data_IF_124128418210
#
_entry.id   IF_124128418210
#
_cell.length_a   1.000
_cell.length_b   1.000
_cell.length_c   1.000
_cell.angle_alpha   90.00
_cell.angle_beta   90.00
_cell.angle_gamma   90.00
#
_symmetry.space_group_name_H-M   'P 1'
#
loop_
_entity.id
_entity.type
_entity.pdbx_description
1 polymer ?
#
# COMPACT_ATOMS: atom_id res chain seq x y z
N UNK A 1 12.16 -22.13 7.03
CA UNK A 1 11.13 -21.58 7.10
C UNK A 1 11.10 -20.51 8.07
N UNK A 2 10.36 -19.43 7.58
CA UNK A 2 10.28 -17.86 8.27
C UNK A 2 9.46 -17.90 9.57
N UNK A 3 9.68 -17.71 10.45
CA UNK A 3 8.01 -17.53 11.47
C UNK A 3 7.80 -16.09 11.17
N UNK A 4 6.34 -15.99 11.88
CA UNK A 4 5.29 -14.70 11.98
C UNK A 4 6.43 -13.42 12.61
N UNK A 5 6.65 -14.16 14.04
CA UNK A 5 7.74 -12.97 14.44
C UNK A 5 9.09 -12.58 13.92
N UNK A 6 9.50 -13.49 13.08
CA UNK A 6 10.78 -12.83 12.48
C UNK A 6 10.32 -12.10 11.15
N UNK A 7 9.06 -12.57 10.52
CA UNK A 7 8.84 -11.58 9.42
C UNK A 7 8.27 -10.26 9.96
N UNK A 8 7.46 -10.27 11.05
CA UNK A 8 6.97 -9.09 11.95
C UNK A 8 8.49 -8.39 12.11
N UNK A 9 9.93 -8.64 12.74
CA UNK A 9 10.48 -8.11 13.29
C UNK A 9 11.20 -7.78 11.75
N UNK A 10 11.35 -7.89 10.62
CA UNK A 10 11.55 -7.49 9.27
C UNK A 10 10.96 -6.29 9.24
N UNK A 11 9.23 -6.55 8.79
CA UNK A 11 8.56 -5.41 8.69
C UNK A 11 8.45 -4.26 9.79
N UNK A 12 8.86 -4.22 10.55
CA UNK A 12 8.85 -2.98 12.19
C UNK A 12 10.04 -2.43 11.40
N UNK A 13 11.59 -3.57 11.04
CA UNK A 13 12.71 -2.94 11.13
C UNK A 13 12.92 -1.67 9.99
N UNK A 14 11.75 -2.24 8.72
CA UNK A 14 11.60 -1.03 7.83
C UNK A 14 10.66 0.00 7.90
N UNK A 15 9.81 0.20 9.00
CA UNK A 15 8.65 0.52 9.76
C UNK A 15 9.60 1.65 10.40
N UNK A 16 11.08 1.59 10.72
CA UNK A 16 11.31 2.31 11.75
C UNK A 16 12.53 3.13 11.21
N UNK A 17 12.93 3.04 10.11
CA UNK A 17 13.84 3.24 8.78
C UNK A 17 13.02 5.26 8.93
N UNK A 18 13.91 5.82 8.01
CA UNK A 18 13.55 7.15 8.27
C UNK A 18 13.39 7.14 6.41
N UNK A 19 13.39 6.42 5.94
CA UNK A 19 13.29 6.07 4.17
C UNK A 19 12.28 5.69 3.78
N UNK A 20 11.24 5.68 2.96
CA UNK A 20 10.48 5.31 2.26
C UNK A 20 10.75 3.57 1.90
N UNK A 21 9.99 2.57 1.76
CA UNK A 21 10.12 1.19 1.76
C UNK A 21 9.05 0.54 0.91
N UNK A 22 9.66 -0.06 -0.34
CA UNK A 22 8.80 -0.79 -0.75
C UNK A 22 9.31 -2.35 -0.48
N UNK A 23 8.33 -2.77 0.12
CA UNK A 23 8.08 -4.44 0.32
C UNK A 23 7.47 -5.33 -0.43
N UNK A 24 7.68 -5.92 -1.13
CA UNK A 24 7.40 -7.79 -1.62
C UNK A 24 6.92 -8.51 -0.96
N UNK A 25 5.89 -9.25 -0.24
CA UNK A 25 5.82 -10.47 0.30
C UNK A 25 5.41 -11.48 -0.46
N UNK A 26 6.18 -12.15 -0.76
CA UNK A 26 6.14 -13.39 -1.63
C UNK A 26 5.10 -15.20 -1.11
N UNK A 27 5.18 -16.19 -1.63
CA UNK A 27 4.62 -17.42 -1.24
C UNK A 27 3.24 -17.68 -1.52
N UNK A 28 3.02 -18.79 -1.06
CA UNK A 28 2.21 -19.39 -2.24
C UNK A 28 -0.10 -19.02 -0.81
N UNK A 29 0.34 -19.09 0.35
CA UNK A 29 0.07 -19.09 1.46
C UNK A 29 -0.43 -17.76 2.05
N UNK A 30 -1.90 -17.04 1.06
CA UNK A 30 -2.47 -15.82 1.24
C UNK A 30 -3.02 -15.48 2.85
N UNK A 31 -3.41 -16.68 3.33
CA UNK A 31 -4.14 -16.45 4.64
C UNK A 31 -2.83 -15.96 5.55
N UNK A 32 -2.01 -16.36 5.46
CA UNK A 32 -0.74 -16.16 5.80
C UNK A 32 -0.28 -14.88 6.15
N UNK A 33 0.02 -14.54 4.55
CA UNK A 33 0.26 -13.38 4.34
C UNK A 33 -0.54 -11.99 5.53
N UNK A 34 -1.69 -12.28 4.80
CA UNK A 34 -3.23 -11.36 4.99
C UNK A 34 -2.87 -11.14 6.77
N UNK A 35 -2.52 -12.49 7.59
CA UNK A 35 -2.47 -12.33 9.00
C UNK A 35 -1.16 -11.64 9.49
N UNK A 36 -0.15 -11.73 8.69
CA UNK A 36 1.08 -10.82 9.14
C UNK A 36 0.57 -10.00 8.50
N UNK A 37 0.27 -9.24 7.61
CA UNK A 37 -0.04 -7.44 7.10
C UNK A 37 -0.90 -6.98 8.26
N UNK A 38 -1.95 -7.59 8.96
CA UNK A 38 -3.25 -7.66 9.43
C UNK A 38 -2.20 -6.68 10.88
N UNK A 39 -1.92 -8.36 11.56
CA UNK A 39 -0.79 -8.18 12.52
C UNK A 39 0.16 -6.44 12.46
N UNK A 40 0.63 -6.95 11.68
CA UNK A 40 1.96 -5.45 11.38
C UNK A 40 1.13 -3.92 11.63
N UNK A 41 0.02 -4.18 10.87
CA UNK A 41 -0.76 -2.72 10.90
C UNK A 41 -1.53 -2.36 12.24
N UNK A 42 -1.30 -3.05 13.28
CA UNK A 42 -1.91 -2.84 13.99
C UNK A 42 -1.48 -2.11 14.84
N UNK A 43 -1.78 -0.76 15.10
CA UNK A 43 -1.44 0.45 16.14
C UNK A 43 -0.93 1.77 15.15
N UNK A 44 -0.95 1.24 14.25
CA UNK A 44 -0.04 2.16 12.48
C UNK A 44 -1.20 2.94 12.15
N UNK A 45 -1.09 4.02 11.00
CA UNK A 45 -1.83 4.52 10.52
C UNK A 45 -1.72 3.74 8.78
N UNK A 46 -2.94 3.19 8.36
CA UNK A 46 -2.25 2.85 6.92
C UNK A 46 -3.52 3.05 6.00
N UNK A 47 -3.32 3.08 4.72
CA UNK A 47 -3.83 2.70 3.86
C UNK A 47 -4.21 1.64 3.06
N UNK A 48 -5.58 0.51 2.95
CA UNK A 48 -5.27 -0.77 2.26
C UNK A 48 -5.95 -0.96 1.18
N UNK A 49 -5.68 -1.18 0.49
CA UNK A 49 -6.30 -1.34 -0.84
C UNK A 49 -6.44 -2.74 -1.23
N UNK A 50 -7.39 -3.79 -1.18
CA UNK A 50 -7.91 -4.90 -2.09
C UNK A 50 -8.00 -4.94 -3.58
N UNK A 51 -7.46 -5.59 -4.08
CA UNK A 51 -7.82 -5.27 -5.69
C UNK A 51 -8.83 -6.25 -6.28
N UNK A 52 -9.57 -5.49 -7.30
CA UNK A 52 -10.85 -6.44 -7.87
C UNK A 52 -11.05 -7.06 -9.22
N UNK A 53 -11.73 -7.97 -9.14
CA UNK A 53 -11.59 -7.98 -10.92
C UNK A 53 -12.89 -7.18 -11.48
N UNK A 54 -11.81 -6.55 -12.04
CA UNK A 54 -12.41 -5.44 -12.72
C UNK A 54 -11.67 -4.94 -13.63
N UNK A 55 -11.57 -4.14 -14.86
CA UNK A 55 -11.03 -3.58 -16.14
C UNK A 55 -9.95 -2.52 -15.19
N UNK A 56 -8.90 -2.32 -16.07
CA UNK A 56 -7.87 -1.38 -15.33
C UNK A 56 -8.67 0.20 -15.28
N UNK A 57 -9.03 0.66 -15.52
CA UNK A 57 -10.20 1.72 -15.32
C UNK A 57 -10.61 1.85 -13.97
N UNK A 58 -11.89 0.57 -14.26
CA UNK A 58 -12.15 0.01 -13.42
C UNK A 58 -11.58 0.25 -11.58
N UNK A 59 -10.66 -0.42 -11.89
CA UNK A 59 -9.41 -0.60 -10.60
C UNK A 59 -9.23 0.76 -9.86
N UNK A 60 -8.92 1.84 -10.79
CA UNK A 60 -8.71 3.24 -10.49
C UNK A 60 -9.45 4.08 -10.24
N UNK A 61 -11.08 3.91 -10.62
CA UNK A 61 -12.53 4.14 -10.14
C UNK A 61 -12.36 3.78 -8.55
N UNK A 62 -12.35 2.09 -8.25
CA UNK A 62 -12.55 1.69 -6.98
C UNK A 62 -11.52 2.19 -5.90
N UNK A 63 -10.19 2.36 -6.37
CA UNK A 63 -9.06 3.04 -5.36
C UNK A 63 -9.75 4.25 -4.94
N UNK A 64 -9.79 5.22 -6.20
CA UNK A 64 -10.16 6.85 -5.82
C UNK A 64 -11.62 6.60 -4.95
N UNK A 65 -12.58 5.68 -5.32
CA UNK A 65 -13.93 5.84 -4.33
C UNK A 65 -13.19 5.48 -2.90
N UNK A 66 -12.16 4.27 -2.05
CA UNK A 66 -12.15 4.35 -1.48
C UNK A 66 -10.91 5.61 -0.42
N UNK A 67 -10.33 6.04 -1.37
CA UNK A 67 -9.03 7.28 -1.10
C UNK A 67 -10.35 8.46 -0.35
N UNK A 68 -11.18 8.62 -1.47
CA UNK A 68 -12.27 9.91 -1.14
C UNK A 68 -13.27 9.94 0.15
N UNK A 69 -13.23 8.03 0.65
CA UNK A 69 -14.28 7.71 1.61
C UNK A 69 -13.17 8.11 2.64
N UNK A 70 -12.43 7.43 2.93
CA UNK A 70 -11.35 7.09 4.11
C UNK A 70 -10.91 8.34 4.49
N UNK A 71 -10.27 9.18 3.75
CA UNK A 71 -9.93 10.89 3.35
C UNK A 71 -10.68 12.21 3.75
N UNK A 72 -11.65 11.66 3.49
CA UNK A 72 -12.73 12.72 3.28
C UNK A 72 -12.01 14.03 2.09
N UNK A 73 -11.59 13.31 1.01
CA UNK A 73 -10.76 14.40 -0.16
C UNK A 73 -11.54 14.29 -1.38
N UNK A 74 -10.93 15.17 -2.37
CA UNK A 74 -11.52 14.89 -3.82
C UNK A 74 -10.42 14.57 -4.40
N UNK A 75 -10.09 13.37 -5.26
CA UNK A 75 -9.28 12.99 -5.88
C UNK A 75 -9.49 13.64 -7.38
N UNK A 76 -8.67 14.67 -8.09
CA UNK A 76 -8.67 15.42 -9.24
C UNK A 76 -8.94 14.89 -10.54
N UNK A 77 -7.86 13.75 -10.40
CA UNK A 77 -8.06 12.56 -11.96
C UNK A 77 -8.20 11.66 -11.42
N UNK A 78 -8.98 10.45 -12.65
CA UNK A 78 -8.88 9.09 -12.30
C UNK A 78 -7.70 8.53 -12.52
N UNK A 79 -6.68 8.56 -12.02
CA UNK A 79 -5.16 7.89 -12.11
C UNK A 79 -4.39 7.73 -10.74
N UNK A 80 -3.49 6.74 -10.92
CA UNK A 80 -3.33 5.93 -9.34
C UNK A 80 -2.52 7.11 -9.44
N UNK A 81 -1.62 7.91 -10.03
CA UNK A 81 -1.17 9.11 -9.13
C UNK A 81 -2.10 9.98 -8.51
N UNK A 82 -2.77 10.50 -9.05
CA UNK A 82 -3.71 11.34 -8.03
C UNK A 82 -4.34 10.79 -6.81
N UNK A 83 -4.44 9.21 -7.27
CA UNK A 83 -5.25 8.77 -6.07
C UNK A 83 -3.86 8.57 -4.86
N UNK A 84 -2.83 8.16 -5.33
CA UNK A 84 -1.88 8.12 -4.14
C UNK A 84 -1.06 9.49 -3.49
N UNK A 85 -1.58 10.68 -4.05
CA UNK A 85 -1.13 11.94 -3.63
C UNK A 85 -2.67 12.87 -2.24
N UNK A 86 -3.34 11.41 -2.20
CA UNK A 86 -3.72 12.23 -1.40
C UNK A 86 -3.63 11.45 0.14
N UNK A 87 -3.31 10.64 -0.47
CA UNK A 87 -2.84 9.27 1.13
C UNK A 87 -2.07 9.98 2.06
N UNK A 88 -2.19 9.61 3.15
CA UNK A 88 -1.35 10.82 4.30
C UNK A 88 -1.62 9.73 5.69
N UNK A 89 -0.56 9.71 6.86
CA UNK A 89 -1.38 9.47 8.15
C UNK A 89 -1.76 10.45 8.90
N UNK A 90 -1.60 11.57 8.59
CA UNK A 90 -2.71 12.27 9.21
C UNK A 90 -1.92 13.23 10.79
N UNK A 91 -0.51 12.69 10.48
CA UNK A 91 -0.03 12.79 11.96
C UNK A 91 1.99 12.92 11.37
N UNK A 92 2.69 12.91 12.39
CA UNK A 92 4.09 12.44 12.35
C UNK A 92 4.68 11.21 11.91
N UNK A 93 3.75 10.60 12.05
CA UNK A 93 3.92 8.77 11.97
C UNK A 93 4.40 8.29 10.51
N UNK A 94 4.71 7.16 10.25
CA UNK A 94 5.12 6.72 8.83
C UNK A 94 3.67 6.22 8.58
N UNK A 95 3.40 5.92 7.46
CA UNK A 95 2.15 6.26 6.89
C UNK A 95 2.83 4.50 5.76
N UNK A 96 1.95 3.38 6.38
CA UNK A 96 2.07 2.50 5.80
C UNK A 96 0.90 1.84 4.47
N UNK A 97 1.17 1.74 3.16
CA UNK A 97 0.69 1.55 2.66
C UNK A 97 0.24 0.00 2.11
N UNK A 98 -1.09 -0.74 1.91
CA UNK A 98 -0.88 -2.14 1.44
C UNK A 98 -1.61 -2.29 0.07
N UNK A 99 -1.11 -3.08 -0.60
CA UNK A 99 -2.03 -3.28 -1.90
C UNK A 99 -1.88 -4.65 -1.83
N UNK A 100 -3.30 -5.37 -1.58
CA UNK A 100 -3.56 -6.61 -1.85
C UNK A 100 -3.86 -7.21 -3.25
N UNK A 101 -3.36 -8.47 -3.59
CA UNK A 101 -3.25 -9.10 -5.20
C UNK A 101 -3.17 -7.88 -5.84
N UNK A 102 -1.61 -7.41 -5.80
CA UNK A 102 -1.17 -6.95 -6.70
C UNK A 102 -1.28 -7.61 -7.90
N UNK A 103 -0.76 -8.23 -8.46
CA UNK A 103 -0.52 -9.25 -9.81
C UNK A 103 -2.23 -8.98 -10.56
N UNK A 104 -3.27 -9.18 -9.99
CA UNK A 104 -4.63 -8.46 -10.84
C UNK A 104 -4.75 -6.84 -11.34
N UNK A 105 -3.85 -6.23 -10.58
CA UNK A 105 -3.52 -4.80 -11.21
C UNK A 105 -2.69 -5.15 -12.08
N UNK A 106 -1.56 -5.42 -11.84
CA UNK A 106 -0.48 -5.59 -12.70
C UNK A 106 -0.95 -6.30 -13.93
N UNK A 107 -1.19 -7.53 -13.99
CA UNK A 107 -1.90 -8.21 -15.60
C UNK A 107 -2.40 -7.31 -16.12
N UNK A 108 -3.58 -6.02 -15.83
CA UNK A 108 -4.12 -5.58 -16.82
C UNK A 108 -3.06 -3.76 -17.00
N UNK A 109 -2.58 -3.41 -15.76
CA UNK A 109 -2.02 -1.87 -16.15
C UNK A 109 -0.75 -2.27 -15.58
N UNK A 110 0.45 -3.07 -16.26
CA UNK A 110 1.68 -2.84 -15.51
C UNK A 110 2.40 -1.14 -15.46
N UNK A 111 1.77 -0.26 -15.94
CA UNK A 111 2.47 1.29 -15.84
C UNK A 111 2.00 0.97 -14.18
N UNK A 112 1.22 0.37 -13.35
CA UNK A 112 0.89 0.75 -11.90
C UNK A 112 1.72 0.91 -11.25
N UNK A 113 3.25 0.31 -11.54
CA UNK A 113 4.45 0.33 -11.08
C UNK A 113 5.03 1.57 -10.75
N UNK A 114 4.90 2.23 -11.67
CA UNK A 114 5.35 4.00 -11.99
C UNK A 114 5.08 4.79 -11.21
N UNK A 115 3.44 4.15 -11.08
CA UNK A 115 2.70 4.84 -9.95
C UNK A 115 3.27 5.01 -8.52
N UNK A 116 3.66 3.96 -8.24
CA UNK A 116 4.26 3.24 -6.97
C UNK A 116 5.52 3.74 -6.52
N UNK A 117 6.11 4.00 -7.85
CA UNK A 117 7.42 4.25 -7.30
C UNK A 117 7.80 5.73 -7.54
N UNK A 118 6.24 6.57 -7.81
CA UNK A 118 6.62 7.74 -7.30
C UNK A 118 5.98 8.21 -6.16
N UNK A 119 5.29 7.49 -5.52
CA UNK A 119 4.71 7.19 -4.65
C UNK A 119 5.93 7.16 -3.05
N UNK A 120 7.04 6.47 -3.63
CA UNK A 120 7.86 6.04 -2.64
C UNK A 120 8.57 7.63 -2.53
N UNK A 121 9.00 7.93 -3.90
CA UNK A 121 9.81 9.44 -4.34
C UNK A 121 8.90 10.58 -3.17
N UNK A 122 7.96 10.67 -2.88
CA UNK A 122 7.17 11.80 -2.26
C UNK A 122 8.09 11.82 -0.73
N UNK A 123 8.21 13.00 -1.17
CA UNK A 123 9.69 13.70 -0.03
C UNK A 123 8.11 13.94 1.76
N UNK A 124 7.49 12.85 1.97
CA UNK A 124 6.76 12.89 2.96
C UNK A 124 7.85 12.35 4.17
N UNK A 125 7.37 13.26 5.24
CA UNK A 125 8.14 13.26 6.25
C UNK A 125 7.20 12.12 7.90
N UNK A 126 7.49 10.86 7.94
CA UNK A 126 8.97 10.54 8.01
C UNK A 126 8.67 9.78 7.13
N UNK A 127 7.81 9.38 5.70
CA UNK A 127 8.23 8.50 4.75
C UNK A 127 7.02 7.36 4.64
N UNK A 128 7.12 6.37 3.88
CA UNK A 128 5.90 5.45 3.85
C UNK A 128 6.74 3.43 3.63
N UNK A 129 5.82 2.81 4.29
CA UNK A 129 6.08 1.50 3.93
C UNK A 129 4.99 1.35 2.95
N UNK A 130 5.15 0.81 1.84
CA UNK A 130 4.34 0.65 0.85
C UNK A 130 4.56 -1.30 0.64
N UNK A 131 3.39 -2.14 1.02
CA UNK A 131 3.94 -3.45 1.01
C UNK A 131 2.68 -4.42 -0.31
N UNK A 132 3.50 -4.41 -1.08
CA UNK A 132 2.80 -5.39 -2.14
C UNK A 132 2.92 -7.06 -2.16
N UNK A 133 1.08 -7.48 -2.35
CA UNK A 133 1.47 -9.14 -2.09
C UNK A 133 0.42 -9.58 -2.70
#
# INVERSE_FOLDING_TARGET
MSSRKGDLAVLNHYYEEKNSNLIFIYGQNYLGKMDLVKEFCKGKKFFYYASRHASAKEQILRMKEDIESQYRVTVSETSYDSCFSKIKSGDLTKLVVVIDDVDRILRRDPEFMKSVEKLLERKLYPGTVTILF
#
